data_IF_887150202511
#
_entry.id   IF_887150202511
#
_cell.length_a   1.000
_cell.length_b   1.000
_cell.length_c   1.000
_cell.angle_alpha   90.00
_cell.angle_beta   90.00
_cell.angle_gamma   90.00
#
_symmetry.space_group_name_H-M   'P 1'
#
loop_
_entity.id
_entity.type
_entity.pdbx_description
1 polymer ?
#
# COMPACT_ATOMS: atom_id res chain seq x y z
N UNK A 1 54.63 -67.46 -1.82
CA UNK A 1 54.06 -66.54 -2.44
C UNK A 1 52.61 -66.13 -2.99
N UNK A 2 51.84 -65.81 -2.56
CA UNK A 2 50.84 -65.55 -3.43
C UNK A 2 50.09 -64.43 -2.62
N UNK A 3 49.40 -63.20 -3.56
CA UNK A 3 48.86 -62.10 -2.95
C UNK A 3 47.68 -62.16 -2.75
N UNK A 4 46.47 -61.59 -1.30
CA UNK A 4 45.75 -61.76 -2.10
C UNK A 4 44.89 -60.21 -2.88
N UNK A 5 43.95 -61.09 -3.04
CA UNK A 5 43.03 -60.28 -4.25
C UNK A 5 42.15 -59.29 -3.45
N UNK A 6 42.03 -58.24 -3.58
CA UNK A 6 40.54 -57.40 -2.57
C UNK A 6 39.52 -56.92 -3.68
N UNK A 7 38.46 -57.69 -3.63
CA UNK A 7 37.29 -57.51 -4.72
C UNK A 7 36.71 -55.93 -4.15
N UNK A 8 37.02 -54.62 -5.13
CA UNK A 8 36.10 -53.27 -4.70
C UNK A 8 35.39 -53.41 -5.78
N UNK A 9 33.81 -53.97 -5.91
CA UNK A 9 32.90 -53.55 -6.51
C UNK A 9 31.83 -52.98 -5.95
N UNK A 10 31.93 -51.51 -5.62
CA UNK A 10 30.87 -50.64 -4.96
C UNK A 10 30.70 -49.44 -5.04
N UNK A 11 31.66 -48.98 -6.59
CA UNK A 11 31.34 -47.73 -6.96
C UNK A 11 30.18 -47.44 -8.45
N UNK A 12 29.69 -47.98 -8.92
CA UNK A 12 29.06 -48.12 -9.92
C UNK A 12 27.60 -47.90 -9.89
N UNK A 13 27.02 -48.80 -8.54
CA UNK A 13 25.61 -48.95 -8.27
C UNK A 13 24.89 -47.99 -7.41
N UNK A 14 26.25 -47.16 -6.81
CA UNK A 14 26.04 -45.87 -5.83
C UNK A 14 25.15 -44.58 -6.88
N UNK A 15 25.95 -44.44 -7.75
CA UNK A 15 26.10 -43.55 -9.01
C UNK A 15 24.92 -44.17 -9.49
N UNK A 16 24.97 -44.90 -10.21
CA UNK A 16 23.23 -45.16 -10.94
C UNK A 16 22.37 -44.99 -10.37
N UNK A 17 22.14 -45.06 -8.91
CA UNK A 17 20.89 -45.14 -7.93
C UNK A 17 20.99 -43.80 -7.72
N UNK A 18 21.38 -42.66 -7.47
CA UNK A 18 21.65 -41.15 -7.05
C UNK A 18 21.14 -40.31 -8.72
N UNK A 19 21.63 -40.91 -9.83
CA UNK A 19 21.51 -40.18 -10.72
C UNK A 19 19.75 -40.72 -11.33
N UNK A 20 19.40 -41.81 -10.81
CA UNK A 20 18.13 -41.93 -10.71
C UNK A 20 17.22 -41.65 -10.11
N UNK A 21 17.34 -41.25 -8.68
CA UNK A 21 16.60 -40.25 -8.02
C UNK A 21 16.47 -38.69 -8.57
N UNK A 22 17.97 -38.32 -9.32
CA UNK A 22 17.72 -36.88 -9.30
C UNK A 22 17.06 -36.86 -10.47
N UNK A 23 16.73 -37.83 -11.65
CA UNK A 23 15.70 -38.09 -12.67
C UNK A 23 14.27 -38.16 -11.73
N UNK A 24 14.12 -38.83 -11.28
CA UNK A 24 12.54 -39.17 -10.53
C UNK A 24 12.23 -37.07 -9.97
N UNK A 25 13.09 -36.79 -8.95
CA UNK A 25 13.15 -35.44 -8.95
C UNK A 25 12.46 -34.23 -9.73
N UNK A 26 13.52 -34.48 -10.97
CA UNK A 26 13.66 -33.52 -12.25
C UNK A 26 12.23 -34.21 -12.65
N UNK A 27 11.34 -35.42 -13.39
CA UNK A 27 10.23 -35.40 -13.16
C UNK A 27 9.27 -34.79 -12.67
N UNK A 28 9.18 -35.10 -11.39
CA UNK A 28 8.00 -34.53 -10.52
C UNK A 28 7.91 -32.92 -10.49
N UNK A 29 9.50 -31.88 -11.10
CA UNK A 29 9.43 -30.95 -10.71
C UNK A 29 8.94 -30.52 -12.23
N UNK A 30 9.13 -31.15 -13.73
CA UNK A 30 8.46 -30.57 -14.72
C UNK A 30 7.15 -30.73 -14.75
N UNK A 31 6.32 -32.05 -14.39
CA UNK A 31 5.12 -32.11 -13.84
C UNK A 31 4.33 -31.60 -13.32
N UNK A 32 5.17 -30.54 -12.06
CA UNK A 32 4.55 -29.31 -11.52
C UNK A 32 4.64 -28.13 -12.44
N UNK A 33 5.79 -27.92 -12.74
CA UNK A 33 5.77 -26.97 -13.95
C UNK A 33 4.72 -26.65 -15.20
N UNK A 34 4.17 -28.26 -15.81
CA UNK A 34 3.36 -28.56 -16.74
C UNK A 34 1.95 -28.32 -16.06
N UNK A 35 2.02 -28.83 -14.91
CA UNK A 35 0.39 -28.24 -14.05
C UNK A 35 0.21 -27.20 -13.96
N UNK A 36 1.20 -26.26 -13.40
CA UNK A 36 1.18 -24.91 -13.19
C UNK A 36 1.01 -24.35 -14.64
N UNK A 37 1.16 -24.24 -15.42
CA UNK A 37 1.35 -23.75 -16.99
C UNK A 37 -0.16 -24.08 -17.26
N UNK A 38 -0.95 -25.32 -17.55
CA UNK A 38 -2.14 -26.00 -17.69
C UNK A 38 -3.38 -25.10 -16.96
N UNK A 39 -2.97 -25.20 -15.63
CA UNK A 39 -4.08 -24.28 -14.51
C UNK A 39 -3.66 -22.44 -14.96
N UNK A 40 -2.46 -21.91 -15.56
CA UNK A 40 -2.70 -20.37 -15.68
C UNK A 40 -2.91 -20.53 -16.98
N UNK A 41 -3.16 -21.31 -18.25
CA UNK A 41 -3.91 -21.31 -19.55
C UNK A 41 -5.34 -21.84 -19.36
N UNK A 42 -5.81 -22.42 -18.10
CA UNK A 42 -7.31 -22.59 -17.81
C UNK A 42 -7.74 -20.78 -17.39
N UNK A 43 -6.97 -20.73 -16.50
CA UNK A 43 -7.62 -19.33 -15.90
C UNK A 43 -8.16 -18.10 -16.82
N UNK A 44 -6.72 -18.02 -18.07
CA UNK A 44 -6.99 -17.37 -19.55
C UNK A 44 -7.73 -17.51 -20.13
N UNK A 45 -8.17 -18.80 -20.38
CA UNK A 45 -9.93 -18.95 -21.25
C UNK A 45 -10.87 -18.82 -21.04
N UNK A 46 -10.71 -19.29 -19.13
CA UNK A 46 -12.26 -18.48 -18.49
C UNK A 46 -12.12 -16.85 -18.61
N UNK A 47 -11.33 -16.28 -18.47
CA UNK A 47 -11.66 -14.40 -18.78
C UNK A 47 -11.80 -14.36 -20.34
N UNK A 48 -11.20 -15.09 -21.30
CA UNK A 48 -12.16 -15.16 -22.26
C UNK A 48 -12.75 -15.35 -22.49
N UNK A 49 -14.01 -16.65 -22.39
CA UNK A 49 -14.75 -16.80 -22.19
C UNK A 49 -16.40 -16.16 -21.84
N UNK A 50 -15.90 -15.58 -20.40
CA UNK A 50 -16.37 -14.37 -20.26
C UNK A 50 -16.44 -13.09 -20.72
N UNK A 51 -15.49 -12.84 -21.56
CA UNK A 51 -15.26 -11.66 -22.37
C UNK A 51 -16.25 -11.70 -23.51
N UNK A 52 -16.68 -12.75 -24.28
CA UNK A 52 -16.67 -13.04 -25.15
C UNK A 52 -18.58 -12.96 -24.67
N UNK A 53 -18.94 -13.47 -23.54
CA UNK A 53 -20.40 -13.81 -23.26
C UNK A 53 -20.71 -12.12 -23.05
N UNK A 54 -19.61 -11.12 -22.43
CA UNK A 54 -20.08 -9.89 -22.44
C UNK A 54 -20.69 -9.42 -23.41
N UNK A 55 -19.73 -9.52 -24.59
CA UNK A 55 -19.82 -8.87 -25.39
C UNK A 55 -20.87 -8.99 -26.23
N UNK A 56 -21.49 -10.67 -26.23
CA UNK A 56 -22.98 -11.18 -27.13
C UNK A 56 -23.88 -10.03 -26.46
N UNK A 57 -23.88 -10.36 -24.96
CA UNK A 57 -25.12 -9.29 -24.37
C UNK A 57 -25.05 -7.79 -24.54
N UNK A 58 -23.89 -7.22 -25.15
CA UNK A 58 -23.67 -5.61 -25.38
C UNK A 58 -24.23 -5.87 -26.77
N UNK A 59 -23.81 -6.85 -27.45
CA UNK A 59 -24.51 -6.58 -29.09
C UNK A 59 -26.05 -6.82 -29.08
N UNK A 60 -26.52 -7.43 -27.82
CA UNK A 60 -27.95 -7.05 -28.43
C UNK A 60 -28.75 -6.08 -27.86
N UNK A 61 -28.02 -5.09 -27.42
CA UNK A 61 -28.67 -3.84 -26.38
C UNK A 61 -28.07 -2.75 -26.31
N UNK A 62 -27.63 -2.41 -28.01
CA UNK A 62 -27.15 -1.05 -28.59
C UNK A 62 -28.16 -0.23 -29.80
N UNK A 63 -28.52 0.97 -29.34
CA UNK A 63 -29.21 1.59 -30.25
C UNK A 63 -28.47 2.49 -31.24
N UNK A 64 -28.93 3.07 -31.76
CA UNK A 64 -28.17 3.45 -33.10
C UNK A 64 -27.25 4.62 -33.31
N UNK A 65 -25.34 4.09 -33.50
CA UNK A 65 -24.55 4.89 -34.53
C UNK A 65 -24.42 6.63 -34.36
N UNK A 66 -23.51 7.00 -34.00
CA UNK A 66 -23.08 8.29 -34.42
C UNK A 66 -21.38 8.04 -34.97
N UNK A 67 -21.07 8.09 -35.97
CA UNK A 67 -19.65 7.54 -36.75
C UNK A 67 -18.84 8.93 -35.99
N UNK A 68 -17.72 8.58 -35.66
CA UNK A 68 -16.02 8.57 -35.85
C UNK A 68 -15.30 7.74 -35.73
N UNK A 69 -14.46 7.57 -36.70
CA UNK A 69 -12.97 6.52 -37.21
C UNK A 69 -11.65 7.25 -36.14
N UNK A 70 -11.80 6.61 -34.63
CA UNK A 70 -10.77 6.23 -33.89
C UNK A 70 -10.98 4.77 -33.29
N UNK A 71 -9.36 4.36 -33.10
CA UNK A 71 -9.36 3.46 -32.05
C UNK A 71 -10.02 3.55 -30.76
N UNK A 72 -11.50 2.70 -30.82
CA UNK A 72 -11.75 3.14 -29.54
C UNK A 72 -11.36 1.93 -28.11
N UNK A 73 -10.74 2.95 -27.35
CA UNK A 73 -9.84 2.29 -26.30
C UNK A 73 -11.13 1.45 -25.35
N UNK A 74 -11.06 0.44 -25.15
CA UNK A 74 -11.92 -0.27 -24.31
C UNK A 74 -12.00 0.24 -23.25
N UNK A 75 -12.73 0.89 -22.23
CA UNK A 75 -12.70 1.56 -21.10
C UNK A 75 -12.90 0.14 -20.19
N UNK A 76 -11.57 0.38 -19.52
CA UNK A 76 -11.35 -0.25 -18.19
C UNK A 76 -12.55 0.68 -17.11
N UNK A 77 -13.67 -0.08 -16.57
CA UNK A 77 -14.65 0.52 -15.46
C UNK A 77 -13.77 1.42 -14.94
N UNK A 78 -13.42 2.83 -15.15
CA UNK A 78 -12.66 3.86 -14.43
C UNK A 78 -13.22 3.81 -12.86
N UNK A 79 -11.74 3.61 -11.84
CA UNK A 79 -12.69 3.62 -10.63
C UNK A 79 -12.82 4.76 -10.64
N UNK A 80 -14.04 5.66 -10.28
CA UNK A 80 -14.85 6.66 -10.32
C UNK A 80 -14.27 7.26 -8.51
N UNK A 81 -13.35 8.32 -9.17
CA UNK A 81 -12.77 9.47 -8.28
C UNK A 81 -13.60 10.21 -8.04
N UNK A 82 -13.63 10.89 -6.60
CA UNK A 82 -14.34 12.22 -6.49
C UNK A 82 -13.77 13.02 -5.88
N UNK A 83 -13.69 14.43 -6.34
CA UNK A 83 -12.95 15.98 -5.75
C UNK A 83 -13.16 15.86 -4.28
N UNK A 84 -12.40 16.00 -3.33
CA UNK A 84 -12.34 15.07 -2.37
C UNK A 84 -11.66 16.72 -1.13
N UNK A 85 -11.95 17.48 -0.39
CA UNK A 85 -11.12 18.36 -0.01
C UNK A 85 -10.74 17.34 1.77
N UNK A 86 -9.29 17.47 1.59
CA UNK A 86 -8.38 16.92 2.80
C UNK A 86 -7.69 18.19 3.83
N UNK A 87 -8.31 18.71 4.87
CA UNK A 87 -7.55 19.88 5.61
C UNK A 87 -6.86 19.33 6.47
N UNK A 88 -6.38 18.03 6.85
CA UNK A 88 -5.56 17.68 8.01
C UNK A 88 -4.41 16.87 7.73
N UNK A 89 -3.74 17.30 6.10
CA UNK A 89 -2.80 16.99 5.75
C UNK A 89 -2.10 18.18 5.48
N UNK A 90 -0.71 18.51 5.82
CA UNK A 90 0.71 19.33 6.13
C UNK A 90 1.08 19.67 4.27
N UNK A 91 1.13 20.62 4.08
CA UNK A 91 1.12 20.97 2.68
C UNK A 91 2.51 22.39 3.07
N UNK A 92 3.39 21.49 1.88
CA UNK A 92 4.73 22.61 2.14
C UNK A 92 4.49 23.52 1.29
N UNK A 93 5.81 24.35 1.88
CA UNK A 93 5.78 25.95 0.87
C UNK A 93 5.83 25.95 -0.53
N UNK A 94 6.61 24.54 -0.59
CA UNK A 94 7.32 24.36 -2.01
C UNK A 94 5.92 23.96 -3.22
N UNK A 95 5.23 23.43 -2.55
CA UNK A 95 4.06 22.78 -3.16
C UNK A 95 2.96 23.71 -3.47
N UNK A 96 2.55 23.62 -4.84
CA UNK A 96 1.40 24.68 -5.90
C UNK A 96 0.66 23.72 -6.34
N UNK A 97 -0.85 24.10 -6.69
CA UNK A 97 -1.36 23.52 -7.63
C UNK A 97 -0.98 22.79 -8.67
N UNK A 98 -1.64 21.82 -9.34
CA UNK A 98 -1.09 20.86 -10.97
C UNK A 98 0.63 20.03 -10.19
N UNK A 99 0.74 20.43 -9.32
CA UNK A 99 2.07 18.98 -8.58
C UNK A 99 1.21 18.19 -8.46
N UNK A 100 2.08 16.85 -8.50
CA UNK A 100 2.40 15.83 -8.47
C UNK A 100 2.75 14.84 -6.98
N UNK A 101 2.22 14.53 -6.14
CA UNK A 101 2.30 14.36 -5.20
C UNK A 101 2.23 13.46 -4.45
N UNK A 102 3.11 12.17 -3.49
CA UNK A 102 2.40 11.28 -2.78
C UNK A 102 2.17 11.69 -1.20
N UNK A 103 1.03 11.57 -0.67
CA UNK A 103 0.19 11.54 0.57
C UNK A 103 0.75 10.65 1.12
N UNK A 104 1.57 11.07 2.56
CA UNK A 104 2.37 10.28 3.83
C UNK A 104 2.14 10.42 4.95
N UNK A 105 1.74 9.32 5.70
CA UNK A 105 2.04 8.82 7.06
C UNK A 105 3.19 9.14 7.86
N UNK A 106 3.96 9.85 8.81
CA UNK A 106 5.09 9.72 9.60
C UNK A 106 4.44 9.70 11.33
N UNK A 107 4.98 8.19 11.80
CA UNK A 107 4.69 8.32 13.42
C UNK A 107 5.58 8.66 14.12
N UNK A 108 5.31 9.12 15.36
CA UNK A 108 6.65 9.40 16.18
C UNK A 108 7.92 8.74 16.25
N UNK A 109 7.44 7.00 15.90
CA UNK A 109 9.26 6.91 16.04
C UNK A 109 9.99 6.56 14.29
N UNK A 110 9.77 7.33 13.90
CA UNK A 110 10.22 7.98 12.28
C UNK A 110 9.53 7.08 11.32
N UNK A 111 9.01 6.07 11.35
CA UNK A 111 8.25 5.16 10.69
C UNK A 111 7.29 6.00 9.62
N UNK A 112 7.58 5.78 8.23
CA UNK A 112 7.18 6.71 7.19
C UNK A 112 6.23 5.89 6.48
N UNK A 113 5.05 6.20 5.77
CA UNK A 113 3.94 5.06 4.73
C UNK A 113 3.47 6.10 3.85
N UNK A 114 3.10 5.29 2.83
CA UNK A 114 2.19 6.32 1.40
C UNK A 114 1.01 5.35 1.62
N UNK A 115 0.47 6.61 1.80
CA UNK A 115 -1.44 6.47 1.63
C UNK A 115 -2.14 6.53 0.41
N UNK A 116 -1.81 7.39 -0.79
CA UNK A 116 -1.83 7.67 -2.00
C UNK A 116 -0.90 8.05 -2.30
N UNK A 117 -0.44 7.36 -3.51
CA UNK A 117 0.48 7.72 -4.64
C UNK A 117 0.59 8.87 -5.67
N UNK A 118 1.25 9.66 -6.11
CA UNK A 118 0.83 10.49 -7.57
C UNK A 118 -0.02 11.24 -7.34
N UNK A 119 -0.57 11.65 -6.66
CA UNK A 119 -1.95 12.50 -6.42
C UNK A 119 -1.53 14.04 -6.82
N UNK A 120 -2.22 14.06 -8.27
CA UNK A 120 -2.48 15.78 -8.51
C UNK A 120 -3.17 16.93 -7.66
N UNK A 121 -2.66 17.47 -7.28
CA UNK A 121 -2.79 19.14 -6.52
C UNK A 121 -3.94 19.45 -7.37
N UNK A 122 -5.63 19.43 -7.04
CA UNK A 122 -6.62 20.47 -7.72
C UNK A 122 -6.14 21.76 -7.04
N UNK A 123 -6.59 22.01 -5.90
CA UNK A 123 -6.21 23.55 -5.17
C UNK A 123 -5.88 22.94 -3.95
N UNK A 124 -5.11 24.07 -3.60
CA UNK A 124 -4.79 24.49 -2.06
C UNK A 124 -5.40 25.63 -1.19
N UNK A 125 -5.81 25.39 -0.46
CA UNK A 125 -6.64 26.46 0.54
C UNK A 125 -5.29 26.90 1.54
N UNK A 126 -4.75 28.12 1.14
CA UNK A 126 -3.41 28.60 1.98
C UNK A 126 -4.38 28.88 2.95
N UNK A 127 -5.39 29.36 3.06
CA UNK A 127 -5.82 30.46 4.46
C UNK A 127 -6.30 29.96 5.46
N UNK A 128 -7.19 28.35 5.02
CA UNK A 128 -7.52 27.10 6.08
C UNK A 128 -6.47 25.93 6.36
N UNK A 129 -5.65 25.65 5.08
CA UNK A 129 -4.81 24.63 5.12
C UNK A 129 -5.51 23.35 4.43
N UNK A 130 -4.95 22.14 3.42
CA UNK A 130 -5.25 21.76 3.21
C UNK A 130 -5.39 21.38 1.60
N UNK A 131 -5.75 20.55 1.34
CA UNK A 131 -6.06 20.34 -0.91
C UNK A 131 -7.07 19.89 -0.93
N UNK A 132 -7.54 20.07 -2.22
CA UNK A 132 -8.50 19.74 -3.00
C UNK A 132 -7.70 18.57 -3.70
N UNK A 133 -8.08 17.43 -4.06
CA UNK A 133 -7.69 16.43 -5.14
C UNK A 133 -8.45 15.13 -5.42
N UNK A 134 -8.63 14.51 -6.49
CA UNK A 134 -9.18 13.50 -6.72
C UNK A 134 -9.24 12.68 -6.02
N UNK A 135 -9.89 11.52 -5.57
CA UNK A 135 -9.69 10.33 -4.76
C UNK A 135 -10.92 9.16 -4.65
N UNK A 136 -10.14 8.28 -5.20
CA UNK A 136 -10.99 7.34 -5.32
C UNK A 136 -11.69 6.51 -3.80
N UNK A 137 -12.71 5.55 -4.26
CA UNK A 137 -13.19 5.04 -2.66
C UNK A 137 -12.69 4.41 -2.08
N UNK A 138 -11.58 3.78 -2.26
CA UNK A 138 -10.05 2.89 -1.70
C UNK A 138 -9.72 3.99 -0.99
N UNK A 139 -9.04 5.10 -1.60
CA UNK A 139 -8.26 6.16 -1.26
C UNK A 139 -8.54 6.89 -0.25
N UNK A 140 -10.06 7.21 -0.09
CA UNK A 140 -11.03 8.12 0.84
C UNK A 140 -10.70 7.15 2.22
N UNK A 141 -11.10 5.88 2.41
CA UNK A 141 -11.31 5.00 3.42
C UNK A 141 -9.35 4.86 4.04
N UNK A 142 -8.70 4.68 3.16
CA UNK A 142 -7.08 4.63 3.80
C UNK A 142 -6.56 6.29 4.40
N UNK A 143 -7.70 7.43 3.40
CA UNK A 143 -7.44 8.39 4.12
C UNK A 143 -7.65 8.52 5.65
N UNK A 144 -8.98 8.17 5.51
CA UNK A 144 -9.85 8.29 7.01
C UNK A 144 -9.16 7.72 8.00
N UNK A 145 -8.65 6.42 7.61
CA UNK A 145 -7.81 5.25 8.60
C UNK A 145 -6.89 6.37 9.30
N UNK A 146 -5.80 6.87 8.30
CA UNK A 146 -4.97 7.89 8.06
C UNK A 146 -5.49 9.08 9.05
N UNK A 147 -6.08 9.42 9.31
CA UNK A 147 -7.01 10.83 9.94
C UNK A 147 -6.80 10.21 10.95
N UNK A 148 -7.23 9.07 11.38
CA UNK A 148 -8.24 8.45 12.95
C UNK A 148 -6.61 7.99 13.73
N UNK A 149 -5.73 7.71 13.25
CA UNK A 149 -4.54 7.38 13.14
C UNK A 149 -3.49 8.42 13.84
N UNK A 150 -3.94 9.58 12.97
CA UNK A 150 -2.98 10.83 12.97
C UNK A 150 -3.62 11.19 14.67
N UNK A 151 -4.97 11.15 15.08
CA UNK A 151 -5.53 11.67 16.12
C UNK A 151 -5.40 10.79 17.22
N UNK A 152 -5.01 9.44 17.01
CA UNK A 152 -5.02 8.71 17.96
C UNK A 152 -3.36 8.62 18.71
N UNK A 153 -2.60 8.80 17.75
CA UNK A 153 -1.10 8.82 18.04
C UNK A 153 -0.69 10.09 18.04
N UNK A 154 0.14 10.57 19.41
CA UNK A 154 0.65 11.71 19.12
C UNK A 154 1.71 12.01 18.66
N UNK A 155 2.34 12.66 17.98
CA UNK A 155 3.55 13.35 17.02
C UNK A 155 3.34 12.69 15.58
N UNK A 156 2.19 11.83 15.42
CA UNK A 156 2.07 11.52 13.57
C UNK A 156 2.14 13.22 13.12
N UNK A 157 2.00 12.63 12.05
CA UNK A 157 1.92 13.86 10.51
C UNK A 157 1.33 12.88 9.45
N UNK A 158 0.83 13.49 8.99
CA UNK A 158 0.16 13.33 7.49
C UNK A 158 0.81 14.71 6.47
N UNK A 159 1.12 14.41 5.64
CA UNK A 159 1.58 15.24 4.81
C UNK A 159 2.46 15.50 3.34
N UNK A 160 2.33 15.89 2.67
CA UNK A 160 2.53 15.94 1.05
C UNK A 160 4.32 15.68 0.66
N UNK A 161 4.60 15.07 -0.74
CA UNK A 161 6.13 14.91 -0.81
C UNK A 161 6.01 15.16 -2.34
N UNK A 162 6.53 15.71 -2.78
CA UNK A 162 6.39 16.03 -4.48
C UNK A 162 6.90 15.60 -5.27
N UNK A 163 6.51 15.07 -6.49
CA UNK A 163 7.40 14.20 -7.50
C UNK A 163 8.21 15.40 -8.19
N UNK A 164 9.33 14.87 -8.72
CA UNK A 164 10.06 15.36 -9.69
C UNK A 164 9.21 15.45 -10.92
N UNK A 165 9.39 16.33 -11.69
CA UNK A 165 8.74 15.88 -13.10
C UNK A 165 9.44 15.23 -13.57
N UNK A 166 10.62 14.94 -13.78
CA UNK A 166 11.74 13.91 -14.47
C UNK A 166 11.73 12.62 -14.26
N UNK A 167 10.51 12.26 -13.19
CA UNK A 167 10.91 11.03 -12.49
C UNK A 167 9.70 10.14 -12.71
N UNK A 168 9.50 9.16 -13.44
CA UNK A 168 8.69 8.44 -14.01
C UNK A 168 8.23 6.95 -13.32
N UNK A 169 9.36 7.26 -11.81
CA UNK A 169 8.87 5.81 -10.74
C UNK A 169 7.42 6.14 -10.03
N UNK A 170 6.64 5.96 -9.93
CA UNK A 170 5.06 6.04 -8.98
C UNK A 170 5.80 4.96 -7.65
N UNK A 171 5.47 6.06 -6.93
CA UNK A 171 5.37 4.87 -5.48
C UNK A 171 4.69 3.87 -5.14
N UNK A 172 5.01 2.70 -4.83
CA UNK A 172 3.58 1.82 -4.19
C UNK A 172 3.23 2.47 -2.78
N UNK A 173 1.97 1.83 -2.23
CA UNK A 173 1.33 2.57 -1.62
C UNK A 173 1.69 1.22 -0.66
N UNK A 174 2.08 1.65 0.91
CA UNK A 174 2.40 0.60 1.67
C UNK A 174 1.61 0.95 2.84
N UNK A 175 1.11 1.78 3.26
CA UNK A 175 0.41 1.80 4.18
C UNK A 175 -0.66 0.94 4.66
N UNK A 176 -0.12 0.68 5.82
CA UNK A 176 -1.20 -0.80 6.44
C UNK A 176 -2.75 -0.26 7.20
N UNK A 177 -3.91 -0.33 7.07
CA UNK A 177 -5.08 0.43 7.54
C UNK A 177 -5.16 -0.64 9.01
N UNK A 178 -6.29 0.42 9.75
CA UNK A 178 -6.80 -0.51 10.91
C UNK A 178 -7.76 -1.66 10.45
N UNK A 179 -7.72 -2.76 11.09
CA UNK A 179 -8.36 -4.10 10.96
C UNK A 179 -9.76 -3.64 10.23
N UNK A 180 -11.07 -2.60 11.65
CA UNK A 180 -12.13 -2.07 10.91
C UNK A 180 -12.15 -1.76 9.44
N UNK A 181 -11.10 -0.87 9.28
CA UNK A 181 -10.92 -0.34 8.02
C UNK A 181 -10.58 -0.99 6.99
N UNK A 182 -9.43 -2.05 7.05
CA UNK A 182 -9.70 -3.32 6.00
C UNK A 182 -10.38 -4.12 5.97
N UNK A 183 -11.39 -4.53 6.47
CA UNK A 183 -12.79 -5.02 6.38
C UNK A 183 -13.98 -4.09 5.64
N UNK A 184 -13.80 -3.14 5.80
CA UNK A 184 -15.14 -1.95 5.20
C UNK A 184 -14.39 -2.09 3.95
N UNK A 185 -13.17 -2.34 3.74
CA UNK A 185 -12.44 -1.85 1.86
C UNK A 185 -12.73 -3.23 1.33
N UNK A 186 -12.50 -4.73 1.91
CA UNK A 186 -12.70 -5.88 1.43
C UNK A 186 -14.89 -5.94 1.70
N UNK A 187 -15.23 -5.10 2.11
CA UNK A 187 -16.80 -5.29 1.61
C UNK A 187 -17.63 -4.27 0.86
N UNK A 188 -16.58 -3.21 0.37
CA UNK A 188 -17.35 -2.33 -0.45
C UNK A 188 -17.50 -2.42 -1.58
N UNK A 189 -18.78 -2.51 -2.35
CA UNK A 189 -19.15 -2.36 -3.38
C UNK A 189 -18.55 -1.66 -4.32
N UNK A 190 -18.09 -0.35 -4.14
CA UNK A 190 -17.85 0.48 -5.05
C UNK A 190 -15.85 0.17 -5.20
N UNK A 191 -15.33 -0.60 -4.85
CA UNK A 191 -14.02 -0.47 -4.67
C UNK A 191 -13.40 -1.94 -5.67
N UNK A 192 -13.47 -1.58 -7.35
CA UNK A 192 -13.24 -2.88 -7.59
C UNK A 192 -11.56 -3.67 -7.87
N UNK A 193 -10.87 -2.80 -7.50
CA UNK A 193 -9.30 -3.37 -7.30
C UNK A 193 -9.12 -2.68 -5.40
N UNK A 194 -8.08 -3.53 -5.05
CA UNK A 194 -7.71 -3.40 -3.63
C UNK A 194 -5.82 -2.73 -3.64
N UNK A 195 -5.77 -1.36 -3.85
CA UNK A 195 -4.02 -1.47 -4.26
C UNK A 195 -3.72 -1.08 -3.08
N UNK A 196 -3.65 -1.57 -1.91
CA UNK A 196 -3.39 -1.52 -0.60
C UNK A 196 -2.61 -2.74 -0.59
N UNK A 197 -1.75 -3.29 -0.29
CA UNK A 197 -1.44 -4.43 0.41
C UNK A 197 -1.89 -4.32 2.32
N UNK A 198 -2.48 -4.94 2.25
CA UNK A 198 -2.86 -4.99 3.98
C UNK A 198 -2.03 -5.93 4.93
N UNK A 199 -1.21 -5.64 5.29
CA UNK A 199 -0.51 -6.35 6.45
C UNK A 199 -0.71 -6.77 7.71
N UNK A 200 -0.99 -7.82 8.07
CA UNK A 200 -2.35 -7.71 9.48
C UNK A 200 -0.53 -7.52 10.48
N UNK A 201 0.75 -8.30 10.11
CA UNK A 201 1.57 -8.47 11.08
C UNK A 201 2.13 -6.88 11.49
N UNK A 202 2.42 -6.14 9.99
CA UNK A 202 2.87 -4.86 10.45
C UNK A 202 1.98 -3.88 10.89
N UNK A 203 0.97 -4.23 10.79
CA UNK A 203 -0.80 -3.51 11.30
C UNK A 203 -0.01 -3.45 12.87
N UNK A 204 0.08 -4.47 13.11
CA UNK A 204 -0.14 -4.70 14.78
C UNK A 204 1.39 -4.87 15.73
N UNK A 205 2.46 -4.39 14.35
CA UNK A 205 3.78 -3.64 14.81
C UNK A 205 3.50 -2.27 14.89
N UNK A 206 2.99 -1.57 14.33
CA UNK A 206 2.93 -0.27 14.26
C UNK A 206 2.13 -0.04 15.61
N UNK A 207 1.03 -0.50 15.84
CA UNK A 207 -0.27 -0.81 17.35
C UNK A 207 0.75 -0.53 18.40
N UNK A 208 1.43 -1.91 18.46
CA UNK A 208 2.47 -2.36 19.51
C UNK A 208 2.88 -1.13 19.41
N UNK A 209 4.14 -1.08 18.53
CA UNK A 209 5.35 0.19 18.65
C UNK A 209 4.42 1.70 19.78
N UNK A 210 3.24 1.80 18.68
CA UNK A 210 2.43 3.12 19.06
C UNK A 210 2.00 3.49 20.78
N UNK A 211 1.72 2.34 20.84
CA UNK A 211 0.70 1.56 22.00
C UNK A 211 1.94 2.67 23.26
N UNK A 212 2.99 2.51 23.37
CA UNK A 212 3.48 3.15 24.31
C UNK A 212 3.88 4.66 24.56
N UNK A 213 3.53 5.31 23.16
CA UNK A 213 3.25 7.22 22.71
C UNK A 213 1.50 6.77 23.25
N UNK A 214 0.37 6.20 23.59
CA UNK A 214 -0.44 6.75 23.84
C UNK A 214 -0.85 6.96 25.10
N UNK A 215 -0.09 6.58 26.38
CA UNK A 215 0.02 6.96 27.84
C UNK A 215 0.27 8.52 28.21
N UNK A 216 0.62 9.28 27.36
CA UNK A 216 0.64 10.90 27.22
C UNK A 216 -0.26 11.51 27.26
N UNK A 217 -1.09 10.99 26.40
CA UNK A 217 -2.33 12.24 25.86
C UNK A 217 -3.48 11.84 26.10
N UNK A 218 -3.65 10.58 26.94
CA UNK A 218 -5.03 9.86 26.99
C UNK A 218 -5.74 11.19 28.63
N UNK A 219 -4.72 11.91 29.47
CA UNK A 219 -5.48 12.22 30.35
C UNK A 219 -4.96 13.76 30.23
N UNK A 220 -5.03 14.53 29.17
CA UNK A 220 -4.82 15.89 28.97
C UNK A 220 -6.06 16.07 28.28
N UNK A 221 -6.85 15.37 27.40
CA UNK A 221 -8.15 15.89 27.04
C UNK A 221 -8.90 15.82 27.94
N UNK A 222 -8.93 14.77 29.24
CA UNK A 222 -9.81 14.48 30.28
C UNK A 222 -10.06 15.63 31.51
N UNK A 223 -9.61 16.89 31.78
CA UNK A 223 -9.38 17.71 32.35
C UNK A 223 -9.73 19.10 32.41
N UNK A 224 -9.44 18.95 31.05
CA UNK A 224 -9.87 21.24 31.37
C UNK A 224 -11.33 21.22 30.07
N UNK A 225 -12.13 21.82 31.19
CA UNK A 225 -12.73 22.87 30.91
C UNK A 225 -12.25 23.81 30.71
N UNK A 226 -11.67 24.29 29.46
CA UNK A 226 -11.39 25.61 29.74
C UNK A 226 -11.94 26.77 29.85
N UNK A 227 -11.49 27.56 31.55
CA UNK A 227 -11.54 29.08 31.65
C UNK A 227 -10.53 29.10 30.59
N UNK A 228 -10.85 30.59 29.57
CA UNK A 228 -9.88 30.99 28.84
C UNK A 228 -9.80 32.39 29.74
N UNK A 229 -7.96 31.93 29.72
CA UNK A 229 -7.07 32.64 29.90
C UNK A 229 -5.71 32.51 29.66
N UNK A 230 -5.28 33.61 28.63
CA UNK A 230 -4.01 33.95 28.01
C UNK A 230 -2.81 33.84 29.11
N UNK A 231 -1.76 32.78 28.79
CA UNK A 231 -0.50 33.15 28.94
C UNK A 231 0.26 31.69 28.37
N UNK A 232 0.39 31.84 26.60
CA UNK A 232 1.04 30.48 26.18
C UNK A 232 2.43 30.68 26.81
N UNK A 233 3.14 29.37 27.66
CA UNK A 233 4.28 29.37 27.70
C UNK A 233 4.71 27.91 27.46
N UNK A 234 5.92 28.43 26.76
CA UNK A 234 6.40 27.01 25.84
C UNK A 234 6.74 25.72 26.37
N UNK A 235 7.37 24.30 25.58
CA UNK A 235 6.92 23.65 25.48
C UNK A 235 7.53 22.68 26.91
N UNK A 236 6.59 21.75 27.06
CA UNK A 236 6.93 21.19 28.22
C UNK A 236 7.81 19.90 28.58
N UNK A 237 8.86 20.23 29.33
CA UNK A 237 9.64 18.96 29.47
C UNK A 237 9.44 17.71 29.61
N UNK A 238 9.38 16.53 28.41
CA UNK A 238 9.07 15.50 28.43
C UNK A 238 10.19 14.35 27.67
N UNK A 239 11.69 14.83 27.13
CA UNK A 239 12.49 14.26 26.56
C UNK A 239 13.30 13.79 27.46
N UNK A 240 13.81 12.06 27.29
CA UNK A 240 14.62 11.40 28.29
C UNK A 240 15.78 12.46 28.07
N UNK A 241 17.02 12.64 29.22
CA UNK A 241 17.94 13.03 29.21
C UNK A 241 19.26 11.72 28.61
N UNK A 242 19.51 11.49 27.76
CA UNK A 242 20.39 10.62 26.98
C UNK A 242 20.82 11.18 25.94
N UNK A 243 21.07 12.45 25.17
CA UNK A 243 21.54 12.40 24.10
C UNK A 243 22.19 13.41 24.10
N UNK A 244 22.93 13.75 25.08
CA UNK A 244 23.77 15.21 25.78
C UNK A 244 25.07 14.91 24.80
N UNK A 245 25.31 15.44 23.82
CA UNK A 245 26.87 15.40 23.21
C UNK A 245 26.52 17.15 22.08
N UNK A 246 27.12 18.05 22.11
CA UNK A 246 27.00 18.97 21.85
C UNK A 246 27.96 18.68 20.36
N UNK A 247 27.59 18.92 19.44
CA UNK A 247 28.41 19.29 18.33
C UNK A 247 27.60 20.48 18.01
N UNK A 248 28.92 21.50 18.45
CA UNK A 248 28.89 22.96 17.87
C UNK A 248 28.92 23.82 19.64
N UNK A 249 30.42 23.64 19.72
CA UNK A 249 31.68 24.51 20.38
C UNK A 249 32.90 24.61 20.02
#
# INVERSE_FOLDING_TARGET
>A
MVRRVRKMSGGLKGKLAVALFVVALLSVAFGLLLWMFIKKNTKEKQYIAKISELEELLSQNSEPAVDTSTPEFIPVKAEKVRETELGFISVASNISEGDYTDIRIRYIDGSDYIIASHKQITSIDREKGGIVIPVSEEELLLLNSAETDKDLFAGTKVYLTRYDPLDDNISEVNYSPSFIIKDIIEINPNINEISASFNAKERETIEEKLSRFKGDYGDSIRGDTIEETEDYKGPVSGLPKEYGGSIWD
#
